data_IF_000230321576
#
_entry.id   IF_000230321576
#
_cell.length_a   1.000
_cell.length_b   1.000
_cell.length_c   1.000
_cell.angle_alpha   90.00
_cell.angle_beta   90.00
_cell.angle_gamma   90.00
#
_symmetry.space_group_name_H-M   'P 1'
#
loop_
_entity.id
_entity.type
_entity.pdbx_description
1 polymer ?
#
# COMPACT_ATOMS: atom_id res chain seq x y z
N UNK A 1 -0.81 -13.42 -0.83
CA UNK A 1 -0.84 -14.08 -2.29
C UNK A 1 0.65 -14.45 -2.60
N UNK A 2 1.32 -13.43 -2.70
CA UNK A 2 2.34 -13.56 -3.08
C UNK A 2 3.76 -14.54 -1.90
N UNK A 3 3.31 -13.81 -0.89
CA UNK A 3 3.86 -14.58 0.62
C UNK A 3 3.63 -16.25 0.77
N UNK A 4 2.32 -16.99 0.28
CA UNK A 4 2.16 -17.75 0.03
C UNK A 4 2.60 -18.89 -1.50
N UNK A 5 2.40 -18.23 -1.96
CA UNK A 5 3.96 -18.36 -3.47
C UNK A 5 4.95 -19.15 -2.70
N UNK A 6 5.30 -17.79 -2.03
CA UNK A 6 7.13 -18.09 -1.79
C UNK A 6 7.53 -19.43 -1.18
N UNK A 7 6.34 -20.54 -0.40
CA UNK A 7 6.36 -21.53 -0.09
C UNK A 7 5.55 -22.39 -0.86
N UNK A 8 5.27 -22.44 -1.91
CA UNK A 8 4.76 -22.90 -2.88
C UNK A 8 5.16 -22.28 -4.80
N UNK A 9 6.01 -22.80 -4.95
CA UNK A 9 6.36 -21.70 -6.14
C UNK A 9 5.29 -22.68 -7.17
N UNK A 10 5.36 -23.60 -7.11
CA UNK A 10 4.42 -24.50 -7.98
C UNK A 10 3.26 -24.06 -8.76
N UNK A 11 3.09 -22.83 -7.50
CA UNK A 11 1.79 -22.19 -7.77
C UNK A 11 1.53 -21.33 -8.70
N UNK A 12 2.63 -20.70 -9.57
CA UNK A 12 2.83 -19.80 -10.58
C UNK A 12 1.37 -18.80 -10.78
N UNK A 13 -0.02 -18.91 -10.18
CA UNK A 13 -1.48 -18.27 -10.87
C UNK A 13 -1.34 -17.35 -9.85
N UNK A 14 -0.97 -17.67 -8.40
CA UNK A 14 -1.18 -17.17 -7.00
C UNK A 14 0.27 -15.71 -7.53
N UNK A 15 1.12 -15.81 -7.72
CA UNK A 15 1.94 -14.60 -7.93
C UNK A 15 1.35 -14.32 -9.32
N UNK A 16 0.74 -14.38 -10.36
CA UNK A 16 -0.15 -13.54 -11.77
C UNK A 16 -0.88 -12.94 -10.75
N UNK A 17 -1.69 -13.37 -9.90
CA UNK A 17 -3.17 -12.74 -9.40
C UNK A 17 -2.39 -11.66 -8.04
N UNK A 18 -1.06 -11.93 -7.65
CA UNK A 18 -0.77 -10.93 -6.66
C UNK A 18 0.14 -9.64 -7.35
N UNK A 19 0.49 -9.93 -8.59
CA UNK A 19 0.66 -8.95 -9.76
C UNK A 19 -0.20 -7.65 -10.01
N UNK A 20 -1.76 -9.10 -10.88
CA UNK A 20 -2.43 -7.75 -10.92
C UNK A 20 -3.48 -7.37 -9.97
N UNK A 21 -3.34 -7.72 -8.77
CA UNK A 21 -3.94 -6.94 -7.52
C UNK A 21 -3.24 -6.20 -7.11
N UNK A 22 -1.41 -5.87 -6.96
CA UNK A 22 -0.91 -4.83 -6.43
C UNK A 22 -1.21 -3.92 -7.42
N UNK A 23 -0.89 -4.04 -8.83
CA UNK A 23 -1.32 -3.10 -10.11
C UNK A 23 -2.75 -2.21 -9.72
N UNK A 24 -3.74 -3.02 -9.67
CA UNK A 24 -4.99 -2.26 -9.14
C UNK A 24 -4.69 -1.34 -7.75
N UNK A 25 -4.41 -1.91 -6.46
CA UNK A 25 -4.42 -0.93 -5.59
C UNK A 25 -3.02 0.09 -5.64
N UNK A 26 -2.28 -0.23 -6.78
CA UNK A 26 -1.42 1.46 -7.54
C UNK A 26 -2.36 2.32 -8.14
N UNK A 27 -3.84 1.68 -9.02
CA UNK A 27 -4.09 2.51 -9.83
C UNK A 27 -5.14 3.22 -9.01
N UNK A 28 -5.27 2.54 -7.57
CA UNK A 28 -6.11 3.26 -6.70
C UNK A 28 -6.05 4.53 -6.05
N UNK A 29 -4.27 5.06 -6.06
CA UNK A 29 -3.85 5.73 -5.77
C UNK A 29 -3.45 7.02 -7.22
N UNK A 30 -2.74 6.17 -7.85
CA UNK A 30 -2.63 7.22 -9.12
C UNK A 30 -3.70 8.21 -9.64
N UNK A 31 -5.34 7.13 -9.13
CA UNK A 31 -6.27 7.60 -10.26
C UNK A 31 -6.81 8.94 -9.24
N UNK A 32 -6.10 9.42 -7.98
CA UNK A 32 -6.94 10.25 -7.04
C UNK A 32 -5.52 11.48 -7.05
N UNK A 33 -6.36 12.74 -6.93
CA UNK A 33 -5.40 13.67 -7.58
C UNK A 33 -4.06 14.10 -6.42
N UNK A 34 -4.18 13.83 -5.36
CA UNK A 34 -2.84 13.87 -4.16
C UNK A 34 -2.45 12.58 -4.43
N UNK A 35 -2.84 11.38 -5.30
CA UNK A 35 -1.53 10.02 -4.99
C UNK A 35 -1.74 9.19 -4.36
N UNK A 36 -2.63 9.38 -3.56
CA UNK A 36 -2.99 8.59 -2.37
C UNK A 36 -4.39 8.18 -2.53
N UNK A 37 -4.81 6.50 -2.04
CA UNK A 37 -6.00 6.22 -2.25
C UNK A 37 -7.10 6.33 -1.27
N UNK A 38 -8.50 6.24 -1.55
CA UNK A 38 -9.36 6.35 -0.81
C UNK A 38 -9.52 4.95 0.49
N UNK A 39 -10.26 5.63 0.84
CA UNK A 39 -10.68 4.26 2.12
C UNK A 39 -11.69 3.11 1.08
N UNK A 40 -12.13 3.17 0.56
CA UNK A 40 -13.23 2.57 -0.47
C UNK A 40 -13.27 3.41 -2.02
N UNK A 41 -12.72 2.32 -2.67
CA UNK A 41 -13.16 2.26 -4.13
C UNK A 41 -14.19 1.07 -4.71
N UNK A 42 -14.75 1.45 -5.78
CA UNK A 42 -15.93 0.73 -6.42
C UNK A 42 -15.22 0.43 -7.95
N UNK A 43 -15.69 -0.33 -8.63
CA UNK A 43 -15.12 -0.82 -9.58
C UNK A 43 -16.44 -1.02 -10.59
N UNK A 44 -16.47 0.00 -12.15
CA UNK A 44 -17.69 -0.21 -13.34
C UNK A 44 -17.22 -1.20 -13.86
N UNK A 45 -17.98 -1.88 -13.48
CA UNK A 45 -17.99 -3.38 -14.52
C UNK A 45 -18.47 -3.06 -16.24
N UNK A 46 -19.26 -2.08 -16.61
CA UNK A 46 -19.92 -1.95 -17.65
C UNK A 46 -18.70 -1.47 -18.76
N UNK A 47 -18.14 -1.85 -19.50
CA UNK A 47 -17.69 -1.89 -20.76
C UNK A 47 -18.07 -0.53 -21.90
N UNK A 48 -19.32 -0.73 -21.77
CA UNK A 48 -19.64 0.73 -22.83
C UNK A 48 -20.17 2.21 -22.08
N UNK A 49 -19.63 2.01 -20.46
CA UNK A 49 -20.07 3.10 -19.32
C UNK A 49 -18.76 4.24 -19.98
N UNK A 50 -19.01 5.65 -20.05
CA UNK A 50 -18.12 6.44 -20.38
C UNK A 50 -17.74 7.15 -18.76
N UNK A 51 -17.57 6.15 -17.36
CA UNK A 51 -17.64 6.66 -16.26
C UNK A 51 -16.18 6.02 -15.96
N UNK A 52 -15.63 6.54 -14.83
CA UNK A 52 -14.06 5.97 -14.67
C UNK A 52 -14.00 4.57 -14.14
N UNK A 53 -13.32 3.82 -15.01
CA UNK A 53 -13.20 2.15 -13.92
C UNK A 53 -13.06 2.27 -12.29
N UNK A 54 -12.17 2.99 -11.55
CA UNK A 54 -12.63 3.27 -10.55
C UNK A 54 -13.26 4.26 -9.85
N UNK A 55 -14.61 4.24 -9.18
CA UNK A 55 -15.38 5.15 -8.85
C UNK A 55 -14.76 4.99 -7.17
N UNK A 56 -14.89 6.13 -6.45
CA UNK A 56 -14.97 6.91 -4.95
C UNK A 56 -16.26 7.84 -4.50
N UNK A 57 -17.04 7.23 -3.52
CA UNK A 57 -18.48 7.61 -3.17
C UNK A 57 -18.01 9.00 -2.24
N UNK A 58 -18.41 9.92 -2.33
CA UNK A 58 -18.12 10.99 -1.74
C UNK A 58 -17.72 10.74 0.43
N UNK A 59 -18.59 9.75 0.89
CA UNK A 59 -17.77 9.54 2.59
C UNK A 59 -16.95 8.34 1.93
N UNK A 60 -16.38 8.05 1.25
CA UNK A 60 -14.98 7.02 1.35
C UNK A 60 -14.06 7.62 0.55
N UNK A 61 -13.82 8.85 0.66
CA UNK A 61 -12.54 9.79 -0.22
C UNK A 61 -11.16 9.66 0.68
N UNK A 62 -11.57 9.44 1.83
CA UNK A 62 -10.66 9.92 2.72
C UNK A 62 -9.43 9.10 2.69
N UNK A 63 -8.54 8.92 3.49
CA UNK A 63 -7.50 8.43 3.72
C UNK A 63 -6.69 8.36 4.70
N UNK A 64 -6.60 6.92 5.63
CA UNK A 64 -5.98 7.02 7.40
C UNK A 64 -4.82 6.65 7.41
N UNK A 65 -3.68 7.02 6.37
CA UNK A 65 -2.50 6.90 6.14
C UNK A 65 -2.22 5.01 6.42
N UNK A 66 -3.29 4.09 6.12
CA UNK A 66 -2.84 2.61 5.93
C UNK A 66 -1.86 2.09 5.10
N UNK A 67 -2.00 1.14 5.77
CA UNK A 67 -0.30 0.29 5.23
C UNK A 67 -0.57 -0.76 3.87
N UNK A 68 -1.46 -0.77 3.46
CA UNK A 68 -1.82 -2.48 3.20
C UNK A 68 -1.04 -2.70 1.84
N UNK A 69 -1.16 -1.30 0.55
CA UNK A 69 -0.65 -1.53 -0.47
C UNK A 69 0.76 -1.55 -0.10
N UNK A 70 1.55 -0.47 0.41
CA UNK A 70 3.12 -0.88 1.06
C UNK A 70 3.75 -2.07 1.27
N UNK A 71 2.91 -2.39 2.21
CA UNK A 71 2.65 -4.03 2.88
C UNK A 71 2.94 -5.00 1.58
N UNK A 72 2.40 -5.15 0.31
CA UNK A 72 1.97 -5.36 -0.81
C UNK A 72 3.43 -5.32 -1.20
N UNK A 73 3.49 -4.42 -1.67
CA UNK A 73 4.92 -3.65 -2.66
C UNK A 73 6.13 -4.43 -1.77
N UNK A 74 6.44 -4.44 -0.42
CA UNK A 74 7.47 -4.87 0.42
C UNK A 74 7.70 -6.51 -0.12
N UNK A 75 6.44 -7.16 0.08
CA UNK A 75 6.37 -8.75 -0.62
C UNK A 75 6.88 -8.34 -1.66
N UNK A 76 5.93 -7.90 -2.24
CA UNK A 76 6.40 -8.09 -4.27
C UNK A 76 7.82 -7.89 -4.77
N UNK A 77 8.45 -6.77 -3.93
CA UNK A 77 9.72 -6.66 -4.28
C UNK A 77 10.67 -7.13 -4.07
N UNK A 78 10.39 -8.20 -2.67
CA UNK A 78 11.20 -9.10 -1.88
C UNK A 78 11.25 -10.17 -2.72
N UNK A 79 10.22 -10.66 -3.30
CA UNK A 79 9.93 -11.59 -3.57
C UNK A 79 10.35 -11.91 -4.99
N UNK A 80 10.21 -11.01 -5.82
CA UNK A 80 10.58 -10.87 -7.45
C UNK A 80 11.75 -10.07 -7.99
N UNK A 81 12.09 -9.38 -6.95
CA UNK A 81 13.35 -8.53 -7.29
C UNK A 81 13.00 -7.21 -8.09
N UNK A 82 11.79 -7.35 -8.76
CA UNK A 82 11.04 -5.93 -9.87
C UNK A 82 11.02 -5.12 -8.85
N UNK A 83 11.68 -3.42 -9.43
CA UNK A 83 12.00 -2.55 -9.14
C UNK A 83 10.60 -1.65 -9.41
N UNK A 84 9.89 -2.32 -9.99
CA UNK A 84 8.69 -1.22 -10.20
C UNK A 84 7.91 -1.10 -9.08
N UNK A 85 7.97 -1.95 -7.98
CA UNK A 85 7.37 -2.01 -6.64
C UNK A 85 8.28 -0.58 -5.94
N UNK A 86 9.43 -0.72 -5.89
CA UNK A 86 10.04 0.58 -5.43
C UNK A 86 10.03 2.08 -5.70
N UNK A 87 9.65 2.06 -7.47
CA UNK A 87 9.22 3.21 -7.62
C UNK A 87 7.65 3.65 -7.48
N UNK A 88 7.06 2.60 -7.46
CA UNK A 88 5.31 3.15 -6.60
C UNK A 88 5.74 3.03 -5.28
N UNK A 89 6.19 2.47 -4.42
CA UNK A 89 6.26 2.73 -3.46
C UNK A 89 6.50 4.72 -3.16
N UNK A 90 7.90 4.77 -3.61
CA UNK A 90 8.12 6.29 -3.68
C UNK A 90 7.53 7.00 -4.31
N UNK A 91 6.98 6.84 -5.52
CA UNK A 91 5.41 8.12 -5.34
C UNK A 91 4.58 8.58 -4.16
N UNK A 92 4.02 7.01 -4.14
CA UNK A 92 3.65 6.75 -2.38
C UNK A 92 3.77 7.71 -1.77
N UNK A 93 5.06 7.32 -0.89
CA UNK A 93 6.07 8.51 -0.47
C UNK A 93 5.98 10.27 -0.28
N UNK A 94 6.48 9.96 -1.66
CA UNK A 94 6.25 11.24 -1.82
C UNK A 94 4.91 12.06 -1.90
N UNK A 95 3.73 11.37 -2.21
CA UNK A 95 2.36 12.01 -1.72
C UNK A 95 2.25 11.75 -0.36
N UNK A 96 2.75 11.22 0.81
CA UNK A 96 2.19 11.13 1.95
C UNK A 96 3.01 12.34 2.33
N UNK A 97 4.33 12.60 2.38
CA UNK A 97 5.16 13.72 2.52
C UNK A 97 4.47 15.21 1.99
N UNK A 98 3.98 15.18 1.13
CA UNK A 98 3.25 16.36 0.64
C UNK A 98 2.03 16.66 1.04
N UNK A 99 1.00 15.62 1.20
CA UNK A 99 -0.34 16.15 1.54
C UNK A 99 -0.94 15.45 3.00
N UNK A 100 0.05 14.60 3.64
CA UNK A 100 -0.20 14.26 5.21
C UNK A 100 0.20 14.92 6.05
N UNK A 101 1.39 15.55 6.00
CA UNK A 101 2.33 16.09 6.90
C UNK A 101 1.94 17.10 7.49
N UNK A 102 2.32 17.35 8.50
CA UNK A 102 2.14 18.37 9.72
C UNK A 102 3.27 19.03 10.25
N UNK A 103 3.64 19.70 11.11
CA UNK A 103 4.49 20.32 11.84
C UNK A 103 4.83 19.37 12.54
N UNK A 104 4.34 18.71 13.29
CA UNK A 104 4.18 17.87 14.73
C UNK A 104 4.31 16.64 13.73
N UNK A 105 3.88 16.04 12.92
CA UNK A 105 3.65 14.65 12.37
C UNK A 105 2.83 14.25 11.12
N UNK A 106 2.45 13.20 10.87
CA UNK A 106 1.41 13.40 10.04
C UNK A 106 -0.31 12.66 10.26
N UNK A 107 -1.12 13.63 9.14
CA UNK A 107 -2.26 13.25 9.58
C UNK A 107 -3.16 12.57 8.39
N UNK A 108 -3.85 12.03 8.84
CA UNK A 108 -5.07 11.27 8.11
C UNK A 108 -6.04 12.56 7.39
N UNK A 109 -6.35 12.33 5.96
CA UNK A 109 -7.03 13.47 5.31
C UNK A 109 -8.49 12.89 5.07
N UNK A 110 -9.23 13.94 4.74
CA UNK A 110 -10.84 13.89 4.48
C UNK A 110 -11.25 13.87 2.87
N UNK A 111 -9.81 13.99 1.96
CA UNK A 111 -10.26 14.03 0.69
C UNK A 111 -8.91 13.75 -0.31
N UNK A 112 -8.80 12.95 -0.43
CA UNK A 112 -7.89 12.14 -1.82
C UNK A 112 -7.82 12.88 -3.11
N UNK A 113 -8.98 13.74 -3.83
CA UNK A 113 -8.91 14.57 -4.55
C UNK A 113 -8.90 15.87 -4.77
N UNK A 114 -8.38 16.41 -3.79
CA UNK A 114 -8.30 17.91 -3.58
C UNK A 114 -7.22 18.25 -3.25
N UNK A 115 -6.17 18.45 -3.69
CA UNK A 115 -4.85 18.66 -3.79
C UNK A 115 -4.41 20.30 -2.89
N UNK A 116 -5.68 20.82 -3.13
CA UNK A 116 -5.73 22.33 -3.10
C UNK A 116 -6.25 22.33 -1.07
N UNK A 117 -7.14 21.41 -1.00
CA UNK A 117 -7.63 21.62 0.46
C UNK A 117 -7.60 19.99 0.61
N UNK A 118 -6.94 18.98 1.28
CA UNK A 118 -6.86 17.76 1.84
C UNK A 118 -7.74 17.22 2.82
N UNK A 119 -8.37 18.75 3.67
CA UNK A 119 -9.11 18.56 5.02
C UNK A 119 -8.32 17.31 6.14
N UNK A 120 -7.30 17.69 6.73
CA UNK A 120 -6.68 16.86 7.61
C UNK A 120 -7.67 16.84 8.76
N UNK A 121 -7.36 15.43 9.43
CA UNK A 121 -8.24 14.91 10.11
C UNK A 121 -7.99 15.37 11.95
N UNK A 122 -6.71 15.93 12.33
CA UNK A 122 -5.77 15.99 13.17
C UNK A 122 -5.71 14.46 14.17
N UNK A 123 -5.37 13.55 13.77
CA UNK A 123 -5.44 11.89 13.84
C UNK A 123 -3.94 11.51 13.10
N UNK A 124 -3.24 10.81 13.91
CA UNK A 124 -2.04 9.95 13.37
C UNK A 124 -2.23 8.75 13.71
N UNK A 125 -2.69 7.95 13.39
CA UNK A 125 -2.87 6.07 13.63
C UNK A 125 -1.63 5.21 13.88
N UNK A 126 -1.46 4.98 14.60
CA UNK A 126 -0.47 3.91 15.40
C UNK A 126 -0.01 3.57 14.58
N UNK A 127 -0.78 2.76 13.64
CA UNK A 127 -0.33 1.51 12.48
C UNK A 127 0.54 2.99 11.30
N UNK A 128 0.28 4.07 11.17
CA UNK A 128 1.34 4.56 10.33
C UNK A 128 2.55 4.75 10.40
N UNK A 129 2.92 4.27 11.59
CA UNK A 129 4.09 4.50 12.29
C UNK A 129 4.88 2.78 12.49
N UNK A 130 3.76 2.06 13.02
CA UNK A 130 4.19 0.49 12.87
C UNK A 130 4.19 -0.13 12.35
N UNK A 131 3.56 0.25 10.93
CA UNK A 131 3.40 -0.52 9.99
C UNK A 131 3.96 0.12 8.24
N UNK A 132 3.10 1.31 8.14
CA UNK A 132 3.37 2.12 6.78
C UNK A 132 4.67 2.45 7.08
N UNK A 133 5.54 3.25 7.88
CA UNK A 133 6.94 3.79 7.64
C UNK A 133 7.66 3.09 7.56
N UNK A 134 7.49 1.49 8.56
CA UNK A 134 8.17 0.20 8.29
C UNK A 134 8.17 -0.88 7.16
N UNK A 135 7.27 -0.93 6.36
CA UNK A 135 7.59 -1.67 5.12
C UNK A 135 7.40 -0.18 4.51
N UNK A 136 7.68 0.49 4.60
CA UNK A 136 8.28 1.81 3.52
C UNK A 136 10.06 1.67 3.93
N UNK A 137 10.68 1.72 4.88
CA UNK A 137 12.29 0.96 5.37
C UNK A 137 11.95 0.06 4.81
N UNK A 138 11.35 -1.23 5.24
CA UNK A 138 11.52 -2.13 4.64
C UNK A 138 12.05 -2.43 3.05
N UNK A 139 10.52 -2.04 2.02
CA UNK A 139 11.04 -1.70 0.91
C UNK A 139 12.19 -1.48 0.03
N UNK A 140 12.77 -0.34 0.63
CA UNK A 140 14.22 0.31 -0.05
C UNK A 140 15.80 -0.38 1.18
N UNK A 141 15.19 -1.23 1.42
CA UNK A 141 16.18 -2.19 2.21
C UNK A 141 16.79 -3.00 1.29
N UNK A 142 18.23 -2.92 1.41
CA UNK A 142 18.73 -3.98 0.17
C UNK A 142 19.34 -5.44 0.94
N UNK A 143 19.29 -5.18 2.58
CA UNK A 143 20.32 -6.32 3.46
C UNK A 143 18.68 -7.43 3.41
N UNK A 144 17.76 -7.19 3.59
CA UNK A 144 16.63 -8.42 3.37
C UNK A 144 16.95 -8.91 5.29
N UNK A 145 16.30 -7.29 5.86
CA UNK A 145 16.59 -7.84 7.28
C UNK A 145 15.77 -8.71 8.01
N UNK A 146 14.55 -9.33 7.31
CA UNK A 146 13.45 -10.28 7.80
C UNK A 146 13.36 -11.30 6.85
N UNK A 147 14.07 -11.97 6.35
CA UNK A 147 14.10 -13.22 5.61
C UNK A 147 12.85 -14.18 6.02
N UNK A 148 11.95 -13.82 4.56
CA UNK A 148 10.24 -14.88 5.04
C UNK A 148 10.60 -16.43 5.09
N UNK A 149 11.73 -17.06 5.54
CA UNK A 149 12.07 -18.06 5.78
C UNK A 149 12.20 -18.47 7.37
N UNK A 150 12.33 -17.03 8.00
CA UNK A 150 12.86 -17.15 9.29
C UNK A 150 11.61 -16.37 9.97
N UNK A 151 11.34 -15.45 9.79
CA UNK A 151 10.23 -14.17 10.42
C UNK A 151 8.93 -14.46 9.06
N UNK A 152 7.64 -14.28 10.30
CA UNK A 152 6.22 -13.68 9.98
C UNK A 152 6.30 -12.60 10.79
N UNK A 153 5.45 -11.33 9.51
CA UNK A 153 4.57 -10.50 10.27
C UNK A 153 3.42 -10.86 10.78
N UNK A 154 3.21 -10.53 12.07
CA UNK A 154 1.54 -9.99 12.17
C UNK A 154 1.02 -9.16 11.31
N UNK A 155 -0.64 -9.15 11.81
CA UNK A 155 -1.31 -8.43 10.98
C UNK A 155 -1.09 -6.49 11.13
N UNK A 156 -0.35 -6.03 12.27
CA UNK A 156 0.05 -4.80 12.61
C UNK A 156 1.83 -4.65 12.43
N UNK A 157 2.22 -5.69 11.08
CA UNK A 157 3.81 -5.33 10.89
C UNK A 157 4.13 -5.54 12.28
N UNK A 158 4.07 -6.23 12.92
CA UNK A 158 4.90 -7.20 14.23
C UNK A 158 5.90 -8.71 13.76
N UNK A 159 7.26 -8.21 13.75
CA UNK A 159 8.14 -9.43 13.19
C UNK A 159 7.82 -10.62 14.21
N UNK A 160 7.51 -11.73 14.00
CA UNK A 160 7.72 -13.08 14.40
C UNK A 160 8.18 -14.01 14.21
N UNK A 161 9.76 -14.79 15.30
CA UNK A 161 10.29 -15.81 14.61
C UNK A 161 9.41 -17.03 14.07
N UNK A 162 9.58 -17.42 13.01
CA UNK A 162 9.03 -19.07 12.67
C UNK A 162 9.57 -19.80 13.61
N UNK A 163 8.53 -20.87 14.24
CA UNK A 163 8.64 -22.19 14.85
C UNK A 163 9.18 -23.25 14.00
N UNK A 164 11.05 -23.28 14.17
CA UNK A 164 11.05 -24.42 13.28
C UNK A 164 11.22 -25.66 14.53
N UNK A 165 10.51 -26.95 14.14
CA UNK A 165 10.84 -28.13 14.79
C UNK A 165 12.07 -29.08 14.45
#
# INVERSE_FOLDING_TARGET
>A
MAFGWSFRSDLSYLLDMAKELTKTCYQMYVKQSTGLSPEIAYFNIDSNSNESTIIVRANDIHNLLRPEFIESLYYMYHLTGDKIYQEWGWNVFQSFEKYTRQTDGYSSINDVRNKENVRPRDKMESYFLAETLKYFYLLFDATNLFPFDQWVFNTEAHPLPIYND
#
